data_IF_888676778963
#
_entry.id   IF_888676778963
#
_cell.length_a   1.000
_cell.length_b   1.000
_cell.length_c   1.000
_cell.angle_alpha   90.00
_cell.angle_beta   90.00
_cell.angle_gamma   90.00
#
_symmetry.space_group_name_H-M   'P 1'
#
loop_
_entity.id
_entity.type
_entity.pdbx_description
1 polymer ?
#
# COMPACT_ATOMS: atom_id res chain seq x y z
N UNK A 1 0.63 -10.20 -2.78
CA UNK A 1 0.26 -11.66 -3.51
C UNK A 1 -1.28 -11.86 -3.69
N UNK A 2 -1.31 -12.23 -4.65
CA UNK A 2 -2.32 -12.86 -5.51
C UNK A 2 -2.41 -14.27 -6.22
N UNK A 3 -3.65 -14.62 -6.46
CA UNK A 3 -4.15 -15.51 -7.04
C UNK A 3 -4.05 -15.37 -8.46
N UNK A 4 -3.46 -15.64 -9.60
CA UNK A 4 -3.28 -15.71 -11.13
C UNK A 4 -3.75 -16.82 -11.89
N UNK A 5 -4.23 -17.47 -12.26
CA UNK A 5 -4.09 -18.94 -13.45
C UNK A 5 -4.65 -20.11 -12.76
N UNK A 6 -4.55 -19.80 -11.05
CA UNK A 6 -4.41 -21.19 -10.08
C UNK A 6 -3.12 -21.23 -9.18
N UNK A 7 -2.06 -20.17 -9.48
CA UNK A 7 -0.64 -19.80 -9.23
C UNK A 7 -1.22 -18.98 -8.39
N UNK A 8 0.26 -18.91 -7.08
CA UNK A 8 -0.08 -17.73 -6.54
C UNK A 8 1.37 -17.20 -7.10
N UNK A 9 1.41 -15.40 -6.93
CA UNK A 9 2.45 -14.90 -7.55
C UNK A 9 2.81 -13.58 -6.20
N UNK A 10 3.76 -14.16 -5.78
CA UNK A 10 4.84 -12.98 -4.86
C UNK A 10 5.61 -12.10 -5.25
N UNK A 11 5.19 -10.88 -5.17
CA UNK A 11 5.85 -9.88 -5.62
C UNK A 11 6.72 -9.13 -4.41
N UNK A 12 7.72 -8.73 -4.90
CA UNK A 12 9.09 -8.42 -3.59
C UNK A 12 10.12 -7.38 -4.92
N UNK A 13 10.44 -6.75 -3.58
CA UNK A 13 12.17 -5.74 -3.95
C UNK A 13 13.06 -6.53 -3.96
N UNK A 14 13.93 -6.22 -4.83
CA UNK A 14 15.37 -7.20 -4.70
C UNK A 14 16.39 -6.18 -5.16
N UNK A 15 17.43 -6.75 -4.43
CA UNK A 15 18.96 -5.41 -4.73
C UNK A 15 19.97 -6.70 -4.98
N UNK A 16 19.57 -8.10 -4.87
CA UNK A 16 20.26 -8.99 -6.10
C UNK A 16 20.38 -8.76 -7.07
N UNK A 17 21.63 -8.12 -7.70
CA UNK A 17 21.89 -7.82 -9.24
C UNK A 17 23.26 -8.19 -9.14
N UNK A 18 23.75 -9.35 -9.82
CA UNK A 18 25.04 -9.85 -9.87
C UNK A 18 26.17 -8.82 -10.28
N UNK A 19 25.55 -8.00 -11.24
CA UNK A 19 26.43 -6.85 -11.83
C UNK A 19 26.69 -5.47 -11.54
N UNK A 20 25.68 -5.76 -10.07
CA UNK A 20 25.09 -4.14 -9.76
C UNK A 20 25.68 -3.01 -10.80
N UNK A 21 24.63 -3.64 -10.86
CA UNK A 21 24.32 -2.04 -12.34
C UNK A 21 22.93 -1.62 -12.17
N UNK A 22 22.05 -2.12 -10.93
CA UNK A 22 20.94 -1.90 -10.51
C UNK A 22 20.99 -1.74 -8.88
N UNK A 23 20.47 -0.23 -8.79
CA UNK A 23 20.66 -0.47 -7.03
C UNK A 23 19.25 -1.21 -6.15
N UNK A 24 18.36 -1.20 -6.77
CA UNK A 24 16.71 -2.27 -6.37
C UNK A 24 15.99 -2.09 -7.75
N UNK A 25 15.46 -3.46 -7.72
CA UNK A 25 14.56 -3.71 -8.17
C UNK A 25 13.33 -4.26 -7.68
N UNK A 26 11.91 -4.43 -8.61
CA UNK A 26 11.03 -5.36 -8.23
C UNK A 26 10.52 -6.57 -9.12
N UNK A 27 10.27 -7.57 -8.55
CA UNK A 27 10.38 -9.01 -9.05
C UNK A 27 9.25 -10.12 -8.32
N UNK A 28 9.17 -10.83 -9.05
CA UNK A 28 7.98 -11.56 -8.51
C UNK A 28 8.45 -13.17 -8.55
N UNK A 29 7.94 -13.72 -7.65
CA UNK A 29 7.69 -15.62 -8.40
C UNK A 29 6.77 -16.13 -8.42
N UNK A 30 6.28 -17.44 -8.93
CA UNK A 30 4.75 -17.95 -8.76
C UNK A 30 5.16 -19.33 -8.45
N UNK A 31 4.63 -19.76 -7.79
CA UNK A 31 3.94 -20.94 -7.25
C UNK A 31 2.78 -21.97 -7.50
N UNK A 32 2.41 -23.64 -7.72
CA UNK A 32 1.02 -24.25 -7.85
C UNK A 32 0.75 -24.79 -6.27
N UNK A 33 2.16 -25.45 -5.51
CA UNK A 33 2.21 -25.63 -4.26
C UNK A 33 3.02 -25.20 -2.75
N UNK A 34 3.15 -24.01 -3.18
CA UNK A 34 3.85 -23.23 -2.10
C UNK A 34 5.14 -23.58 -1.52
N UNK A 35 5.81 -24.79 -2.24
CA UNK A 35 7.23 -25.02 -2.20
C UNK A 35 8.27 -25.08 -3.07
N UNK A 36 7.66 -25.19 -4.13
CA UNK A 36 7.93 -25.56 -5.37
C UNK A 36 8.23 -23.76 -5.60
N UNK A 37 8.89 -22.63 -6.03
CA UNK A 37 8.83 -21.82 -6.76
C UNK A 37 9.54 -21.50 -7.50
N UNK A 38 9.01 -20.67 -9.03
CA UNK A 38 9.19 -20.53 -10.38
C UNK A 38 10.71 -19.11 -10.78
N UNK A 39 11.35 -19.63 -11.36
CA UNK A 39 12.41 -18.38 -11.34
C UNK A 39 11.98 -16.74 -11.15
N UNK A 40 13.12 -16.19 -10.99
CA UNK A 40 12.79 -14.42 -10.50
C UNK A 40 12.59 -13.99 -11.80
N UNK A 41 10.99 -13.07 -11.78
CA UNK A 41 11.06 -12.47 -13.08
C UNK A 41 10.82 -10.81 -12.59
N UNK A 42 11.21 -9.99 -13.42
CA UNK A 42 11.60 -8.63 -13.10
C UNK A 42 10.24 -7.96 -13.47
N UNK A 43 9.81 -6.89 -12.68
CA UNK A 43 8.44 -6.37 -12.79
C UNK A 43 8.62 -5.16 -13.03
N UNK A 44 9.53 -4.41 -12.34
CA UNK A 44 10.06 -2.80 -12.39
C UNK A 44 11.65 -2.79 -12.22
N UNK A 45 12.23 -2.59 -13.30
CA UNK A 45 13.80 -2.42 -13.08
C UNK A 45 14.24 -0.88 -13.85
N UNK A 46 15.21 -0.03 -13.60
CA UNK A 46 15.85 0.98 -14.02
C UNK A 46 17.37 1.32 -14.38
N UNK A 47 17.68 0.72 -15.11
CA UNK A 47 19.24 1.09 -15.71
C UNK A 47 20.12 1.89 -14.75
N UNK A 48 20.27 1.90 -13.78
CA UNK A 48 21.06 3.02 -13.10
C UNK A 48 21.35 2.33 -11.12
N UNK A 49 22.38 2.19 -10.80
CA UNK A 49 22.85 1.72 -9.90
C UNK A 49 22.49 2.33 -8.60
N UNK A 50 21.46 3.51 -8.80
CA UNK A 50 21.36 4.42 -7.52
C UNK A 50 19.94 4.34 -7.55
N UNK A 51 19.20 4.07 -8.05
CA UNK A 51 17.88 4.28 -8.63
C UNK A 51 17.24 2.64 -7.56
N UNK A 52 15.85 3.06 -7.24
CA UNK A 52 15.68 2.14 -6.10
C UNK A 52 13.71 1.92 -6.04
N UNK A 53 13.60 1.72 -7.48
CA UNK A 53 12.20 1.33 -7.23
C UNK A 53 11.56 -0.34 -6.28
N UNK A 54 10.42 0.55 -5.50
CA UNK A 54 10.00 -0.50 -4.25
C UNK A 54 8.94 -0.42 -3.64
N UNK A 55 8.31 -1.47 -2.95
CA UNK A 55 7.36 -1.77 -2.44
C UNK A 55 5.89 -1.81 -3.10
N UNK A 56 6.03 -2.79 -3.75
CA UNK A 56 5.12 -2.94 -5.04
C UNK A 56 4.21 -3.70 -4.65
N UNK A 57 2.75 -2.65 -4.49
CA UNK A 57 1.61 -3.38 -4.38
C UNK A 57 0.92 -3.62 -5.77
N UNK A 58 -0.34 -4.50 -5.81
CA UNK A 58 -1.19 -4.41 -6.71
C UNK A 58 -2.28 -4.92 -6.53
N UNK A 59 -3.31 -4.29 -7.82
CA UNK A 59 -4.76 -5.08 -7.70
C UNK A 59 -5.36 -4.94 -9.04
N UNK A 60 -6.61 -5.75 -9.05
CA UNK A 60 -7.02 -5.95 -10.61
C UNK A 60 -7.86 -4.41 -10.60
N UNK A 61 -8.29 -4.35 -11.60
CA UNK A 61 -9.27 -2.70 -12.12
C UNK A 61 -10.38 -4.16 -13.18
N UNK A 62 -11.41 -3.30 -12.90
CA UNK A 62 -12.59 -3.68 -13.58
C UNK A 62 -12.57 -4.16 -15.29
N UNK A 63 -11.69 -3.96 -16.05
CA UNK A 63 -11.43 -4.16 -17.15
C UNK A 63 -10.41 -5.50 -17.52
N UNK A 64 -10.15 -6.10 -16.41
CA UNK A 64 -9.30 -7.59 -16.09
C UNK A 64 -8.07 -6.87 -16.38
N UNK A 65 -7.39 -5.66 -16.65
CA UNK A 65 -5.96 -5.07 -16.01
C UNK A 65 -5.18 -4.96 -14.63
N UNK A 66 -4.30 -5.18 -14.18
CA UNK A 66 -3.97 -4.60 -13.17
C UNK A 66 -2.78 -3.37 -13.12
N UNK A 67 -3.00 -2.91 -12.24
CA UNK A 67 -2.38 -1.81 -11.16
C UNK A 67 -1.20 -2.42 -10.39
N UNK A 68 -0.04 -2.04 -10.66
CA UNK A 68 1.38 -2.08 -9.49
C UNK A 68 1.31 -0.72 -9.45
N UNK A 69 1.46 -0.20 -7.93
CA UNK A 69 1.79 0.92 -7.80
C UNK A 69 3.40 0.64 -6.71
N UNK A 70 4.34 1.55 -6.73
CA UNK A 70 5.27 1.40 -5.92
C UNK A 70 5.92 2.90 -5.80
N UNK A 71 6.94 2.85 -4.71
CA UNK A 71 8.10 4.22 -4.76
C UNK A 71 8.92 3.87 -5.63
N UNK A 72 9.53 5.19 -6.01
CA UNK A 72 10.47 5.15 -6.68
C UNK A 72 11.47 6.69 -6.46
N UNK A 73 12.59 5.85 -5.87
CA UNK A 73 13.92 6.65 -5.82
C UNK A 73 14.55 6.61 -6.71
N UNK A 74 14.62 8.43 -7.48
CA UNK A 74 15.12 8.04 -9.12
C UNK A 74 14.33 8.85 -9.75
N UNK A 75 12.94 9.18 -8.97
CA UNK A 75 11.96 9.79 -9.78
C UNK A 75 12.00 11.36 -10.15
N UNK A 76 11.55 11.73 -11.06
CA UNK A 76 12.05 13.07 -11.83
C UNK A 76 11.21 14.22 -10.58
N UNK A 77 9.92 13.69 -9.47
CA UNK A 77 9.24 14.54 -9.01
C UNK A 77 9.94 14.78 -8.32
N UNK A 78 11.37 13.83 -7.74
CA UNK A 78 12.16 13.83 -6.42
C UNK A 78 11.71 12.95 -5.64
N UNK A 79 12.32 12.58 -4.25
CA UNK A 79 12.32 11.44 -3.35
C UNK A 79 11.92 10.28 -3.61
N UNK A 80 10.95 9.67 -2.85
CA UNK A 80 10.89 8.13 -3.41
C UNK A 80 8.73 8.51 -3.54
N UNK A 81 9.01 9.65 -4.84
CA UNK A 81 7.95 10.04 -5.21
C UNK A 81 6.42 8.37 -5.88
N UNK A 82 5.73 8.33 -5.65
CA UNK A 82 5.10 6.96 -6.13
C UNK A 82 4.29 7.25 -7.38
N UNK A 83 4.79 5.96 -8.31
CA UNK A 83 4.53 5.55 -9.27
C UNK A 83 4.16 4.56 -9.66
N UNK A 84 2.94 4.04 -10.76
CA UNK A 84 2.16 3.20 -10.95
C UNK A 84 2.65 2.43 -12.32
N UNK A 85 2.19 1.39 -12.88
CA UNK A 85 2.45 0.95 -14.07
C UNK A 85 0.81 0.08 -14.44
N UNK A 86 0.43 0.31 -15.24
CA UNK A 86 -0.57 -0.52 -15.74
C UNK A 86 -0.68 -1.84 -16.81
N UNK A 87 -1.01 -3.20 -16.88
CA UNK A 87 -0.79 -4.33 -17.36
C UNK A 87 -1.92 -4.70 -17.60
N UNK A 88 -2.12 -5.55 -18.69
CA UNK A 88 -3.03 -6.60 -19.17
C UNK A 88 -2.72 -8.15 -18.49
N UNK A 89 -2.06 -8.02 -18.01
CA UNK A 89 -1.30 -9.32 -17.04
C UNK A 89 -0.73 -8.91 -15.89
N UNK A 90 -0.59 -9.36 -14.96
CA UNK A 90 -0.47 -9.30 -13.40
C UNK A 90 1.01 -9.76 -13.30
N UNK A 91 1.76 -10.57 -14.58
CA UNK A 91 2.70 -11.08 -14.48
C UNK A 91 4.02 -10.26 -15.48
N UNK A 92 3.65 -9.40 -16.09
CA UNK A 92 4.25 -8.46 -17.75
C UNK A 92 4.45 -6.98 -17.26
N UNK A 93 4.59 -6.50 -16.29
CA UNK A 93 4.38 -4.84 -15.31
C UNK A 93 6.14 -4.27 -16.42
N UNK A 94 6.77 -5.19 -16.37
CA UNK A 94 7.89 -4.54 -16.60
C UNK A 94 7.77 -3.85 -18.23
N UNK A 95 7.26 -4.23 -19.06
CA UNK A 95 7.12 -4.13 -20.29
C UNK A 95 6.25 -2.37 -20.35
N UNK A 96 5.65 -2.19 -19.39
CA UNK A 96 5.11 -1.18 -19.15
C UNK A 96 5.58 0.02 -18.58
N UNK A 97 5.04 1.11 -18.97
CA UNK A 97 5.90 2.57 -18.36
C UNK A 97 5.36 2.92 -17.03
N UNK A 98 6.67 3.39 -16.51
CA UNK A 98 6.30 3.98 -15.32
C UNK A 98 5.49 5.14 -15.46
N UNK A 99 4.26 5.47 -14.85
CA UNK A 99 3.79 6.37 -14.53
C UNK A 99 3.87 7.13 -13.69
N UNK A 100 3.87 8.86 -12.88
CA UNK A 100 3.95 9.37 -11.64
C UNK A 100 2.18 9.41 -11.29
N UNK A 101 2.38 9.96 -10.03
CA UNK A 101 0.53 10.08 -9.50
C UNK A 101 1.12 11.37 -9.74
N UNK A 102 0.70 12.15 -10.33
CA UNK A 102 0.15 13.53 -9.94
C UNK A 102 -1.66 14.39 -10.12
N UNK A 103 -1.65 14.27 -8.76
CA UNK A 103 -2.97 15.20 -8.11
C UNK A 103 -3.12 16.32 -8.74
N UNK A 104 -4.47 16.83 -9.14
CA UNK A 104 -4.91 18.13 -10.05
C UNK A 104 -4.75 18.99 -8.68
N UNK A 105 -4.46 18.78 -7.55
CA UNK A 105 -4.16 19.90 -6.84
C UNK A 105 -2.84 20.25 -6.61
N UNK A 106 -2.10 19.42 -7.10
CA UNK A 106 -0.38 19.90 -6.91
C UNK A 106 0.20 19.09 -5.59
N UNK A 107 -0.59 17.76 -4.95
CA UNK A 107 0.23 17.01 -3.96
C UNK A 107 0.81 16.03 -4.75
N UNK A 108 2.12 16.11 -3.72
CA UNK A 108 3.14 14.88 -4.63
C UNK A 108 2.73 13.56 -3.39
N UNK A 109 2.06 12.07 -3.90
CA UNK A 109 2.22 11.33 -2.96
C UNK A 109 4.23 10.77 -3.05
N UNK A 110 4.09 10.45 -1.57
CA UNK A 110 5.80 9.71 -1.66
C UNK A 110 5.78 9.01 -0.69
N UNK A 111 6.64 7.89 -0.73
CA UNK A 111 7.37 6.73 -0.17
C UNK A 111 5.92 5.85 0.39
N UNK A 112 6.53 4.29 0.20
CA UNK A 112 5.40 3.56 0.34
C UNK A 112 4.13 2.85 0.51
N UNK A 113 3.86 3.28 -1.07
CA UNK A 113 2.20 3.28 -1.39
C UNK A 113 1.74 2.24 -1.13
N UNK A 114 0.04 2.21 -0.67
CA UNK A 114 -0.68 1.01 -1.04
C UNK A 114 -2.13 1.77 -1.85
N UNK A 115 -2.07 0.16 -2.84
CA UNK A 115 -3.68 0.56 -3.89
C UNK A 115 -4.46 -0.45 -3.43
N UNK A 116 -5.30 -0.23 -3.49
CA UNK A 116 -6.98 -0.94 -3.63
C UNK A 116 -8.24 -0.22 -4.93
N UNK A 117 -8.74 -1.01 -5.75
CA UNK A 117 -9.74 -1.19 -6.42
C UNK A 117 -11.29 -1.35 -5.56
N UNK A 118 -12.04 -0.28 -5.40
CA UNK A 118 -13.39 -0.52 -5.15
C UNK A 118 -14.25 -0.02 -6.48
N UNK A 119 -15.40 -0.96 -6.47
CA UNK A 119 -16.48 -0.66 -7.59
C UNK A 119 -17.48 0.54 -7.02
N UNK A 120 -17.22 1.22 -6.17
CA UNK A 120 -17.63 2.76 -5.54
C UNK A 120 -17.35 3.99 -6.64
N UNK A 121 -18.09 4.96 -6.45
CA UNK A 121 -17.16 6.21 -7.25
C UNK A 121 -17.59 6.08 -8.66
N UNK A 122 -18.48 5.28 -9.09
CA UNK A 122 -19.10 5.16 -10.75
C UNK A 122 -19.11 3.85 -11.52
N UNK A 123 -18.67 4.23 -12.66
CA UNK A 123 -18.71 3.03 -13.86
C UNK A 123 -17.54 2.40 -14.00
N UNK A 124 -16.50 3.25 -13.76
CA UNK A 124 -15.09 2.38 -13.32
C UNK A 124 -14.65 2.07 -12.09
N UNK A 125 -15.74 2.27 -10.82
CA UNK A 125 -15.13 2.65 -9.59
C UNK A 125 -13.78 3.70 -9.24
N UNK A 126 -13.64 3.04 -8.36
CA UNK A 126 -12.41 3.72 -7.67
C UNK A 126 -11.12 3.13 -7.74
N UNK A 127 -9.95 3.63 -7.94
CA UNK A 127 -8.30 3.24 -7.72
C UNK A 127 -8.36 4.17 -6.59
N UNK A 128 -7.49 3.79 -5.42
CA UNK A 128 -7.62 4.27 -4.09
C UNK A 128 -6.16 4.04 -3.54
N UNK A 129 -5.27 4.74 -3.70
CA UNK A 129 -3.86 5.39 -3.45
C UNK A 129 -3.66 6.05 -2.08
N UNK A 130 -3.10 5.02 -0.70
CA UNK A 130 -1.97 5.52 0.35
C UNK A 130 -0.56 5.91 -0.33
N UNK A 131 0.04 7.38 0.60
CA UNK A 131 1.32 6.79 0.49
C UNK A 131 1.37 7.09 2.32
N UNK A 132 3.25 7.12 2.56
CA UNK A 132 3.52 6.53 3.70
C UNK A 132 3.96 8.22 4.46
N UNK A 133 3.94 9.09 3.56
CA UNK A 133 4.62 10.50 4.49
C UNK A 133 3.47 10.99 4.48
N UNK A 134 2.19 11.02 3.44
CA UNK A 134 0.98 12.61 3.78
C UNK A 134 0.07 11.22 4.02
N UNK A 135 -0.94 12.80 4.99
CA UNK A 135 -2.60 11.85 5.60
C UNK A 135 -3.62 11.55 4.11
N UNK A 136 -3.65 12.40 2.75
CA UNK A 136 -4.62 12.48 2.52
C UNK A 136 -4.44 10.58 1.63
N UNK A 137 -5.80 10.56 1.10
CA UNK A 137 -5.48 9.76 -0.05
C UNK A 137 -5.24 10.03 -1.93
N UNK A 138 -5.53 9.30 -2.29
CA UNK A 138 -5.21 9.83 -4.01
C UNK A 138 -6.01 8.74 -4.82
N UNK A 139 -7.00 9.50 -5.28
CA UNK A 139 -8.46 8.72 -6.02
C UNK A 139 -7.96 8.69 -7.37
N UNK A 140 -8.66 8.13 -7.77
CA UNK A 140 -8.96 7.39 -9.53
C UNK A 140 -9.99 7.09 -9.94
N UNK A 141 -10.72 7.63 -10.07
CA UNK A 141 -12.24 7.01 -11.09
C UNK A 141 -12.14 6.69 -12.91
N UNK A 142 -10.93 6.88 -13.18
CA UNK A 142 -10.76 7.18 -14.58
C UNK A 142 -9.57 5.92 -15.46
N UNK A 143 -9.96 4.79 -14.48
CA UNK A 143 -9.06 3.59 -14.94
C UNK A 143 -7.42 3.88 -14.87
N UNK A 144 -7.15 4.85 -14.27
CA UNK A 144 -5.55 5.25 -14.00
C UNK A 144 -5.20 6.03 -15.11
N UNK A 145 -5.73 6.56 -15.46
CA UNK A 145 -5.82 7.80 -16.63
C UNK A 145 -4.55 9.11 -15.65
N UNK A 146 -3.93 9.27 -16.44
CA UNK A 146 -2.67 10.38 -15.89
C UNK A 146 -3.13 11.99 -15.20
N UNK A 147 -4.03 12.15 -15.75
CA UNK A 147 -4.27 13.57 -15.59
C UNK A 147 -6.07 13.88 -14.37
N UNK A 148 -6.41 12.52 -14.23
CA UNK A 148 -7.40 12.07 -12.92
C UNK A 148 -7.50 12.08 -11.93
N UNK A 149 -6.14 12.49 -11.12
CA UNK A 149 -5.77 11.69 -10.02
C UNK A 149 -6.47 13.18 -9.27
N UNK A 150 -6.81 12.84 -8.35
CA UNK A 150 -7.65 13.85 -7.23
C UNK A 150 -7.26 13.29 -5.79
N UNK A 151 -7.46 14.12 -4.65
CA UNK A 151 -6.85 13.95 -3.24
C UNK A 151 -8.43 14.00 -2.46
N UNK A 152 -8.02 13.14 -1.31
CA UNK A 152 -8.89 13.02 -0.64
C UNK A 152 -9.14 13.28 0.78
N UNK A 153 -9.53 13.96 1.16
CA UNK A 153 -8.59 14.43 3.31
C UNK A 153 -9.12 13.16 3.58
N UNK A 154 -8.39 12.42 4.65
CA UNK A 154 -9.29 11.35 5.81
C UNK A 154 -8.74 11.98 7.33
N UNK A 155 -9.05 11.03 8.18
CA UNK A 155 -8.78 12.12 9.33
C UNK A 155 -7.68 10.84 10.37
N UNK A 156 -7.31 9.47 9.49
CA UNK A 156 -6.47 8.81 9.68
C UNK A 156 -4.90 9.45 9.29
N UNK A 157 -4.12 9.67 10.19
CA UNK A 157 -2.67 9.91 10.43
C UNK A 157 -2.32 9.32 9.21
N UNK A 158 -0.60 10.14 8.90
CA UNK A 158 0.47 9.61 7.87
C UNK A 158 1.17 8.05 8.59
N UNK A 159 1.32 7.33 7.56
CA UNK A 159 2.24 6.21 8.77
C UNK A 159 2.37 5.50 7.37
N UNK A 160 4.04 5.04 7.64
CA UNK A 160 5.08 4.50 6.91
C UNK A 160 3.88 3.26 6.70
N UNK A 161 4.03 2.55 5.36
CA UNK A 161 3.18 1.55 4.78
C UNK A 161 1.50 1.45 5.10
N UNK A 162 0.86 2.23 5.08
CA UNK A 162 -0.63 2.39 5.94
C UNK A 162 -1.40 1.97 4.62
N UNK A 163 -2.37 1.11 5.33
CA UNK A 163 -2.60 -0.21 4.59
C UNK A 163 -4.16 0.18 4.24
N UNK A 164 -4.76 -0.40 2.85
CA UNK A 164 -5.74 -0.16 2.21
C UNK A 164 -6.79 -1.30 2.49
N UNK A 165 -8.04 -1.51 3.20
CA UNK A 165 -8.88 -2.43 2.64
C UNK A 165 -10.46 -1.87 2.30
N UNK A 166 -10.86 -2.42 0.93
CA UNK A 166 -12.02 -2.21 0.38
C UNK A 166 -12.94 -3.02 1.50
N UNK A 167 -14.30 -2.58 2.64
CA UNK A 167 -15.02 -3.44 3.24
C UNK A 167 -15.52 -4.62 2.44
N UNK A 168 -15.92 -6.21 2.19
CA UNK A 168 -16.22 -6.79 1.49
C UNK A 168 -18.07 -6.98 1.19
N UNK A 169 -18.38 -6.13 2.40
CA UNK A 169 -20.15 -6.13 2.42
C UNK A 169 -20.46 -4.73 2.23
N UNK A 170 -19.47 -3.57 1.84
CA UNK A 170 -20.05 -2.33 1.92
C UNK A 170 -18.88 -1.72 0.96
N UNK A 171 -18.90 -1.89 -0.42
CA UNK A 171 -17.72 -1.78 -1.00
C UNK A 171 -17.32 0.28 -1.10
N UNK A 172 -18.25 0.53 -1.19
CA UNK A 172 -17.96 2.21 -0.36
C UNK A 172 -16.80 2.75 0.56
N UNK A 173 -17.13 1.92 1.28
CA UNK A 173 -16.06 1.84 2.72
C UNK A 173 -14.82 1.06 2.51
N UNK A 174 -13.78 2.12 2.54
CA UNK A 174 -12.37 1.64 2.76
C UNK A 174 -12.09 1.99 4.27
N UNK A 175 -11.16 0.72 4.49
CA UNK A 175 -10.16 0.64 6.09
C UNK A 175 -8.99 0.71 5.84
N UNK A 176 -8.74 1.55 6.87
CA UNK A 176 -7.13 2.45 6.72
C UNK A 176 -6.62 2.24 7.74
N UNK A 177 -5.72 0.77 7.50
CA UNK A 177 -4.87 0.41 8.72
C UNK A 177 -3.81 1.25 8.55
N UNK A 178 -3.02 1.93 10.02
CA UNK A 178 -1.77 2.49 9.89
C UNK A 178 -1.46 1.73 11.72
N UNK A 179 0.07 2.07 11.38
CA UNK A 179 1.02 0.89 12.32
C UNK A 179 2.21 2.18 12.84
N UNK A 180 2.17 3.96 12.03
CA UNK A 180 2.77 4.84 13.00
C UNK A 180 3.86 4.84 11.69
N UNK A 181 5.07 5.91 12.21
CA UNK A 181 6.43 5.78 11.45
C UNK A 181 7.24 6.12 11.76
N UNK A 182 8.47 5.47 10.85
CA UNK A 182 9.58 4.97 10.94
C UNK A 182 10.40 5.95 12.29
N UNK A 183 11.39 5.32 12.91
CA UNK A 183 11.66 5.86 14.33
C UNK A 183 10.74 6.52 15.07
N UNK A 184 9.48 6.27 15.00
CA UNK A 184 8.65 6.90 16.28
C UNK A 184 8.57 6.78 17.36
N UNK A 185 8.59 7.32 18.54
CA UNK A 185 8.59 6.64 20.37
C UNK A 185 7.34 6.41 20.36
N UNK A 186 6.28 6.47 19.84
CA UNK A 186 4.93 6.76 20.81
C UNK A 186 4.33 5.85 19.56
N UNK A 187 4.76 5.07 18.74
CA UNK A 187 3.72 4.25 17.50
C UNK A 187 2.41 3.65 17.78
N UNK A 188 1.34 3.39 17.51
CA UNK A 188 0.27 2.29 17.89
C UNK A 188 -0.46 1.95 16.69
N UNK A 189 -0.91 0.59 16.64
CA UNK A 189 -1.97 0.64 15.57
C UNK A 189 -3.71 0.80 15.25
N UNK A 190 -3.57 2.37 14.53
CA UNK A 190 -4.75 1.98 14.19
C UNK A 190 -5.87 2.36 13.00
N UNK A 191 -6.77 1.88 13.17
CA UNK A 191 -7.60 1.59 12.10
C UNK A 191 -8.74 2.88 11.96
N UNK A 192 -8.89 3.53 10.77
CA UNK A 192 -9.96 4.43 10.68
C UNK A 192 -11.13 3.64 9.61
N UNK A 193 -12.05 3.79 9.18
CA UNK A 193 -12.55 3.63 8.03
C UNK A 193 -13.39 5.05 7.53
N UNK A 194 -13.58 5.06 6.30
CA UNK A 194 -13.72 6.25 5.64
C UNK A 194 -15.03 5.59 4.44
N UNK A 195 -15.62 6.68 3.40
CA UNK A 195 -16.43 6.45 2.73
C UNK A 195 -16.76 6.99 1.86
N UNK A 196 -16.19 6.27 0.70
CA UNK A 196 -15.88 7.16 -1.01
C UNK A 196 -17.41 8.02 -1.23
N UNK A 197 -18.27 8.02 -0.97
CA UNK A 197 -19.79 8.54 -1.70
C UNK A 197 -20.11 9.19 -0.31
N UNK A 198 -19.64 9.63 0.58
CA UNK A 198 -20.31 10.70 1.00
C UNK A 198 -19.23 11.86 0.78
N UNK A 199 -18.38 12.11 -0.23
CA UNK A 199 -17.89 13.53 -0.93
C UNK A 199 -18.83 13.64 -1.65
N UNK A 200 -19.25 12.58 -2.30
CA UNK A 200 -20.38 13.10 -3.69
C UNK A 200 -21.53 14.09 -2.98
N UNK A 201 -22.00 13.33 -2.04
CA UNK A 201 -23.41 14.29 -1.60
C UNK A 201 -23.47 15.16 -0.66
N UNK A 202 -22.44 16.10 -0.59
CA UNK A 202 -22.12 17.36 0.18
C UNK A 202 -22.30 17.37 1.62
N UNK A 203 -22.91 15.74 2.39
CA UNK A 203 -23.19 15.74 3.82
C UNK A 203 -21.27 15.79 4.39
N UNK A 204 -21.09 16.75 5.88
CA UNK A 204 -19.94 16.17 6.24
C UNK A 204 -19.58 15.11 6.68
N UNK A 205 -18.23 15.12 6.36
CA UNK A 205 -18.03 13.72 6.39
C UNK A 205 -18.39 12.90 7.90
N UNK A 206 -18.89 11.67 7.68
CA UNK A 206 -19.09 10.95 9.43
C UNK A 206 -18.09 9.95 9.38
N UNK A 207 -17.24 10.61 10.29
CA UNK A 207 -15.95 9.59 10.44
C UNK A 207 -16.53 8.47 11.87
N UNK A 208 -16.45 7.29 11.14
CA UNK A 208 -16.73 6.51 12.17
C UNK A 208 -15.19 5.57 12.66
N UNK A 209 -14.70 6.68 14.07
CA UNK A 209 -13.70 6.63 14.80
C UNK A 209 -13.84 5.77 15.47
N UNK A 210 -13.44 4.10 15.36
CA UNK A 210 -13.12 2.69 16.24
C UNK A 210 -11.48 2.84 16.45
N UNK A 211 -11.08 4.12 17.65
CA UNK A 211 -10.15 3.13 18.32
C UNK A 211 -9.95 2.03 18.75
N UNK A 212 -9.66 0.68 17.76
CA UNK A 212 -9.76 -0.58 18.52
C UNK A 212 -8.29 -0.69 19.04
N UNK A 213 -8.17 0.07 20.38
CA UNK A 213 -7.04 0.08 21.43
C UNK A 213 -5.95 -0.30 20.96
N UNK A 214 -4.67 -0.23 21.46
CA UNK A 214 -3.41 -0.32 21.74
C UNK A 214 -3.24 -1.78 21.45
N UNK A 215 -2.51 -2.40 20.43
CA UNK A 215 -2.52 -4.08 20.77
C UNK A 215 -1.70 -4.01 21.61
N UNK A 216 -2.10 -4.93 22.60
CA UNK A 216 -1.86 -5.49 23.90
C UNK A 216 -0.60 -6.43 23.97
N UNK A 217 0.54 -5.81 23.84
CA UNK A 217 2.03 -6.55 23.57
C UNK A 217 2.20 -6.68 25.25
N UNK A 218 1.76 -7.16 25.70
CA UNK A 218 2.16 -7.77 27.13
C UNK A 218 3.85 -7.83 27.36
N UNK A 219 4.42 -6.91 27.86
CA UNK A 219 5.71 -7.09 27.98
C UNK A 219 5.84 -7.90 29.39
N UNK A 220 6.17 -9.19 29.27
CA UNK A 220 6.00 -10.35 29.94
C UNK A 220 7.10 -9.75 31.12
N UNK A 221 6.57 -9.41 32.30
CA UNK A 221 7.39 -9.25 33.45
C UNK A 221 7.36 -10.73 33.95
N UNK A 222 8.40 -10.69 33.94
CA UNK A 222 9.16 -12.07 34.59
C UNK A 222 9.11 -12.36 36.49
N UNK A 223 8.44 -13.10 36.75
CA UNK A 223 7.86 -13.07 38.17
C UNK A 223 9.14 -13.62 38.91
N UNK A 224 10.26 -12.59 39.08
CA UNK A 224 10.81 -12.97 40.16
C UNK A 224 10.21 -13.10 41.04
N UNK A 225 11.13 -14.86 41.78
CA UNK A 225 10.13 -15.48 43.30
C UNK A 225 10.92 -14.47 44.40
N UNK A 226 10.02 -14.10 44.85
CA UNK A 226 10.71 -13.29 46.18
C UNK A 226 9.93 -14.27 47.29
N UNK A 227 11.14 -14.57 48.19
CA UNK A 227 11.31 -15.53 49.16
C UNK A 227 10.32 -14.40 50.25
N UNK A 228 9.60 -14.87 51.35
CA UNK A 228 8.85 -14.14 52.50
C UNK A 228 7.95 -14.45 53.42
N UNK A 229 7.86 -15.26 54.86
CA UNK A 229 7.00 -15.97 55.29
C UNK A 229 6.26 -14.53 56.00
N UNK A 230 5.24 -15.55 56.58
CA UNK A 230 4.68 -15.03 57.95
C UNK A 230 2.95 -14.54 58.21
N UNK A 231 2.38 -15.33 58.42
CA UNK A 231 1.02 -14.70 59.05
C UNK A 231 0.45 -14.22 59.70
N UNK A 232 -0.88 -13.38 59.29
CA UNK A 232 -2.02 -14.17 59.48
C UNK A 232 -2.91 -13.19 60.79
N UNK A 233 -4.03 -13.03 60.27
CA UNK A 233 -4.95 -12.13 60.96
C UNK A 233 -4.64 -10.54 59.92
#
# INVERSE_FOLDING_TARGET
>A
MLIYEGELVLYYSDQRDPDNTLGQKMVHQTTNDLLNWGPIVDDVHYDNATFRPGMPIISELPTGDWILTYEFLGAEEGGFHVYYRISDSPLTFDAQPGIPILPADGSSPEGSPYNVWSPAGGENGTIVVSDGNNTPLYLNRALGAEDAWTTLEVPAGASYTRSLLVLPNDPSRIMIVAGGVLGGEDNSVLVTTIDLEEEENGKGIKYGHRQHGKACWGKGKGRGRGKGKGHGW
#
